data_IF_922173839664
#
_entry.id   IF_922173839664
#
_cell.length_a   1.000
_cell.length_b   1.000
_cell.length_c   1.000
_cell.angle_alpha   90.00
_cell.angle_beta   90.00
_cell.angle_gamma   90.00
#
_symmetry.space_group_name_H-M   'P 1'
#
loop_
_entity.id
_entity.type
_entity.pdbx_description
1 polymer ?
#
# COMPACT_ATOMS: atom_id res chain seq x y z
N UNK A 1 -10.98 -27.64 5.95
CA UNK A 1 -10.27 -26.39 6.32
C UNK A 1 -10.44 -25.91 5.09
N UNK A 2 -11.68 -25.65 4.31
CA UNK A 2 -11.80 -24.92 3.03
C UNK A 2 -10.81 -24.10 2.53
N UNK A 3 -10.41 -22.75 2.92
CA UNK A 3 -9.79 -21.64 2.87
C UNK A 3 -8.52 -22.16 2.49
N UNK A 4 -7.77 -23.12 3.23
CA UNK A 4 -6.34 -23.52 3.38
C UNK A 4 -6.15 -24.70 1.57
N UNK A 5 -7.33 -25.42 1.48
CA UNK A 5 -7.64 -25.72 0.30
C UNK A 5 -7.68 -24.99 -1.09
N UNK A 6 -8.31 -23.98 -0.75
CA UNK A 6 -8.53 -23.09 -2.06
C UNK A 6 -7.34 -21.97 -2.06
N UNK A 7 -6.63 -21.62 -0.98
CA UNK A 7 -5.72 -20.61 -0.62
C UNK A 7 -4.45 -21.35 -1.96
N UNK A 8 -4.05 -22.98 -1.06
CA UNK A 8 -3.12 -23.93 -1.77
C UNK A 8 -3.26 -24.02 -3.37
N UNK A 9 -4.73 -24.48 -3.72
CA UNK A 9 -5.28 -24.31 -5.01
C UNK A 9 -4.97 -23.17 -6.01
N UNK A 10 -4.81 -21.79 -5.29
CA UNK A 10 -4.94 -20.58 -6.11
C UNK A 10 -2.98 -20.31 -6.03
N UNK A 11 -2.49 -20.58 -4.91
CA UNK A 11 -0.64 -21.12 -5.38
C UNK A 11 -0.53 -22.16 -6.37
N UNK A 12 -1.18 -22.88 -6.26
CA UNK A 12 -0.28 -24.13 -7.28
C UNK A 12 -1.01 -23.98 -8.84
N UNK A 13 -2.48 -22.66 -8.74
CA UNK A 13 -2.72 -22.99 -10.06
C UNK A 13 -1.68 -22.59 -11.32
N UNK A 14 -1.27 -22.96 -12.83
CA UNK A 14 -0.93 -22.54 -13.78
C UNK A 14 -0.64 -21.18 -13.81
N UNK A 15 -2.50 -20.43 -13.55
CA UNK A 15 -2.30 -19.27 -13.85
C UNK A 15 -0.95 -18.25 -12.92
N UNK A 16 -1.20 -18.55 -11.65
CA UNK A 16 -0.34 -17.99 -10.86
C UNK A 16 1.20 -18.07 -11.11
N UNK A 17 1.39 -19.21 -11.26
CA UNK A 17 2.65 -19.87 -11.77
C UNK A 17 3.60 -18.95 -12.68
N UNK A 18 2.33 -19.05 -13.87
CA UNK A 18 2.78 -18.03 -15.12
C UNK A 18 2.87 -16.42 -14.44
N UNK A 19 1.93 -16.28 -13.96
CA UNK A 19 2.07 -14.49 -12.78
C UNK A 19 3.71 -14.35 -12.06
N UNK A 20 4.37 -15.65 -11.67
CA UNK A 20 5.37 -15.16 -11.48
C UNK A 20 6.59 -15.55 -12.41
N UNK A 21 6.37 -15.88 -13.67
CA UNK A 21 7.20 -15.93 -14.67
C UNK A 21 7.61 -14.13 -15.12
N UNK A 22 8.32 -13.39 -14.23
CA UNK A 22 8.80 -11.51 -15.21
C UNK A 22 9.50 -12.14 -15.91
N UNK A 23 10.31 -13.14 -16.44
CA UNK A 23 10.95 -13.11 -17.30
C UNK A 23 10.54 -13.02 -18.89
N UNK A 24 8.98 -14.06 -19.03
CA UNK A 24 8.24 -13.30 -20.19
C UNK A 24 7.78 -11.59 -20.26
N UNK A 25 8.12 -10.98 -19.44
CA UNK A 25 7.99 -9.39 -19.71
C UNK A 25 9.17 -8.70 -20.56
N UNK A 26 8.82 -8.40 -21.41
CA UNK A 26 9.78 -7.82 -22.10
C UNK A 26 11.30 -6.46 -21.06
N UNK A 27 12.05 -7.25 -22.32
CA UNK A 27 13.68 -6.42 -20.75
C UNK A 27 12.93 -4.83 -20.70
N UNK A 28 12.94 -4.46 -21.70
CA UNK A 28 12.59 -2.60 -21.67
C UNK A 28 11.34 -2.53 -20.48
N UNK A 29 10.76 -3.32 -20.35
CA UNK A 29 9.16 -2.99 -19.31
C UNK A 29 10.10 -2.92 -17.94
N UNK A 30 10.76 -4.12 -17.43
CA UNK A 30 11.49 -4.39 -16.44
C UNK A 30 12.09 -3.56 -16.00
N UNK A 31 13.07 -3.03 -17.09
CA UNK A 31 13.95 -1.63 -16.84
C UNK A 31 13.14 -0.73 -16.31
N UNK A 32 12.27 -0.28 -17.28
CA UNK A 32 11.31 0.68 -16.47
C UNK A 32 11.05 0.97 -14.86
N UNK A 33 10.69 -0.49 -14.77
CA UNK A 33 10.40 -0.62 -13.03
C UNK A 33 11.71 -0.75 -12.39
N UNK A 34 12.89 -0.92 -12.88
CA UNK A 34 13.84 -1.30 -12.26
C UNK A 34 14.38 -2.12 -11.68
N UNK A 35 15.67 -2.72 -12.10
CA UNK A 35 15.98 -4.27 -11.56
C UNK A 35 16.84 -4.35 -10.19
N UNK A 36 15.69 -4.33 -9.21
CA UNK A 36 16.08 -4.28 -8.28
C UNK A 36 14.92 -4.87 -7.51
N UNK A 37 14.57 -5.14 -6.11
CA UNK A 37 13.51 -5.79 -5.23
C UNK A 37 12.22 -5.52 -5.65
N UNK A 38 11.93 -3.87 -5.45
CA UNK A 38 10.48 -3.20 -5.48
C UNK A 38 10.66 -3.51 -6.72
N UNK A 39 11.32 -2.99 -7.69
CA UNK A 39 10.82 -2.77 -8.87
C UNK A 39 10.07 -3.85 -9.61
N UNK A 40 11.50 -5.10 -9.25
CA UNK A 40 10.27 -6.57 -9.75
C UNK A 40 9.05 -7.06 -9.10
N UNK A 41 9.34 -6.67 -7.74
CA UNK A 41 7.74 -7.10 -6.76
C UNK A 41 6.66 -6.12 -7.84
N UNK A 42 6.74 -5.25 -7.89
CA UNK A 42 5.88 -4.25 -8.39
C UNK A 42 5.35 -4.69 -9.42
N UNK A 43 6.28 -5.34 -10.25
CA UNK A 43 5.97 -5.85 -11.84
C UNK A 43 5.20 -6.71 -11.67
N UNK A 44 5.53 -7.92 -10.69
CA UNK A 44 5.44 -9.28 -10.07
C UNK A 44 3.24 -8.64 -9.74
N UNK A 45 3.36 -7.34 -8.93
CA UNK A 45 2.23 -7.84 -8.50
C UNK A 45 0.98 -7.11 -9.48
N UNK A 46 1.58 -6.11 -10.71
CA UNK A 46 0.95 -6.04 -12.03
C UNK A 46 0.02 -7.26 -12.67
N UNK A 47 1.48 -8.30 -13.07
CA UNK A 47 1.15 -9.59 -13.44
C UNK A 47 -0.11 -10.09 -12.64
N UNK A 48 0.00 -10.17 -11.30
CA UNK A 48 -0.69 -11.07 -10.36
C UNK A 48 -2.26 -10.36 -10.63
N UNK A 49 -2.27 -8.94 -10.79
CA UNK A 49 -3.30 -8.36 -10.93
C UNK A 49 -3.89 -8.41 -12.35
N UNK A 50 -3.56 -8.82 -13.06
CA UNK A 50 -3.69 -9.06 -14.40
C UNK A 50 -4.31 -10.36 -14.64
N UNK A 51 -3.69 -11.45 -13.50
CA UNK A 51 -4.49 -12.58 -13.79
C UNK A 51 -5.45 -12.80 -12.47
N UNK A 52 -5.75 -11.79 -12.12
CA UNK A 52 -7.25 -11.46 -11.42
C UNK A 52 -6.79 -11.79 -9.66
N UNK A 53 -5.80 -12.16 -9.47
CA UNK A 53 -5.75 -11.76 -8.07
C UNK A 53 -6.25 -10.74 -7.18
N UNK A 54 -6.78 -10.70 -6.51
CA UNK A 54 -7.87 -9.29 -5.84
C UNK A 54 -7.18 -8.67 -5.07
N UNK A 55 -6.07 -9.29 -4.28
CA UNK A 55 -5.26 -8.14 -3.23
C UNK A 55 -3.93 -8.86 -3.56
N UNK A 56 -2.70 -7.58 -3.52
CA UNK A 56 -1.50 -7.81 -3.87
C UNK A 56 -0.84 -6.96 -2.56
N UNK A 57 0.34 -7.57 -1.78
CA UNK A 57 0.90 -6.45 -0.67
C UNK A 57 2.23 -6.61 -1.40
N UNK A 58 2.85 -5.44 -1.49
CA UNK A 58 4.02 -5.20 -1.74
C UNK A 58 5.25 -4.78 -0.84
N UNK A 59 5.71 -5.41 0.40
CA UNK A 59 6.83 -5.01 1.18
C UNK A 59 7.69 -3.91 0.38
N UNK A 60 8.08 -3.20 1.28
CA UNK A 60 9.40 -2.17 0.77
C UNK A 60 9.82 -2.20 2.25
N UNK A 61 11.32 -2.30 2.10
CA UNK A 61 12.23 -2.25 3.22
C UNK A 61 13.45 -2.13 2.73
N UNK A 62 14.62 -1.74 3.82
CA UNK A 62 13.79 -0.99 5.54
C UNK A 62 13.50 1.01 5.34
N UNK A 63 12.55 1.04 6.13
CA UNK A 63 12.62 2.11 6.15
C UNK A 63 12.59 2.98 7.69
N UNK A 64 13.12 1.77 8.38
CA UNK A 64 13.53 2.40 9.62
C UNK A 64 14.68 3.50 9.93
N UNK A 65 14.61 5.14 9.66
CA UNK A 65 15.75 5.44 9.35
C UNK A 65 16.18 6.30 10.96
N UNK A 66 15.88 5.33 11.83
CA UNK A 66 16.87 6.32 12.88
C UNK A 66 18.35 6.22 13.35
N UNK A 67 19.04 6.37 12.33
CA UNK A 67 20.43 6.53 12.47
C UNK A 67 21.08 5.39 13.27
N UNK A 68 20.65 4.52 14.24
CA UNK A 68 21.27 3.43 15.21
C UNK A 68 21.39 2.47 15.00
N UNK A 69 22.48 1.42 15.47
CA UNK A 69 23.12 0.11 14.87
C UNK A 69 21.74 -0.56 14.21
N UNK A 70 22.57 -0.99 12.70
CA UNK A 70 21.53 -1.76 11.99
C UNK A 70 20.52 -1.02 11.08
N UNK A 71 20.50 0.61 11.57
CA UNK A 71 19.39 1.19 10.80
C UNK A 71 20.01 2.87 9.68
N UNK A 72 19.55 2.97 8.55
CA UNK A 72 20.25 3.93 8.02
C UNK A 72 19.77 5.67 8.98
N UNK A 73 20.61 6.59 8.83
CA UNK A 73 20.73 7.47 8.90
C UNK A 73 19.35 8.43 8.00
N UNK A 74 18.39 9.17 8.22
CA UNK A 74 17.62 9.64 7.65
C UNK A 74 17.59 10.18 6.34
N UNK A 75 18.84 10.97 6.31
CA UNK A 75 18.91 11.35 4.72
C UNK A 75 19.84 10.11 4.05
N UNK A 76 20.40 9.05 4.70
CA UNK A 76 20.93 8.17 3.82
C UNK A 76 20.13 7.24 3.05
N UNK A 77 18.93 6.97 4.02
CA UNK A 77 17.80 6.01 3.88
C UNK A 77 17.57 6.33 2.81
N UNK A 78 16.76 8.08 2.64
CA UNK A 78 15.80 8.59 2.10
C UNK A 78 16.32 8.45 0.47
N UNK A 79 17.91 8.77 0.77
CA UNK A 79 18.42 8.74 -1.18
C UNK A 79 18.63 7.50 -1.35
N UNK A 80 18.73 6.39 -0.77
CA UNK A 80 18.62 4.92 -0.84
C UNK A 80 17.42 4.21 -1.54
N UNK A 81 16.29 4.60 -1.01
CA UNK A 81 15.24 3.90 -1.01
C UNK A 81 14.10 4.89 -1.71
N UNK A 82 13.83 6.37 -1.83
CA UNK A 82 12.89 6.89 -2.33
C UNK A 82 12.81 6.99 -3.86
N UNK A 83 14.12 7.10 -4.41
CA UNK A 83 14.20 7.08 -6.05
C UNK A 83 13.66 5.45 -6.08
N UNK A 84 13.93 4.44 -6.29
CA UNK A 84 13.78 3.00 -6.49
C UNK A 84 12.31 2.81 -5.93
N UNK A 85 11.74 3.35 -4.68
CA UNK A 85 10.51 3.37 -4.73
C UNK A 85 9.11 4.36 -5.39
N UNK A 86 10.22 5.66 -6.04
CA UNK A 86 9.23 6.57 -6.69
C UNK A 86 8.95 5.93 -8.48
N UNK A 87 10.04 5.64 -8.61
CA UNK A 87 10.30 4.93 -9.85
C UNK A 87 9.00 3.79 -10.33
N UNK A 88 9.41 2.94 -9.22
CA UNK A 88 8.48 1.22 -9.25
C UNK A 88 7.34 1.48 -9.31
N UNK A 89 6.89 2.59 -8.47
CA UNK A 89 5.16 3.32 -7.83
C UNK A 89 4.88 3.77 -9.47
N UNK A 90 5.47 4.43 -9.56
CA UNK A 90 5.20 5.32 -11.04
C UNK A 90 4.81 4.38 -12.28
N UNK A 91 5.59 3.61 -12.06
CA UNK A 91 5.84 2.89 -13.36
C UNK A 91 4.62 1.56 -13.12
N UNK A 92 4.62 1.19 -12.20
CA UNK A 92 3.09 0.45 -11.84
C UNK A 92 2.07 1.36 -11.81
N UNK A 93 1.93 2.59 -12.14
CA UNK A 93 0.19 3.34 -12.19
C UNK A 93 0.40 3.82 -14.09
N UNK A 94 1.50 3.70 -14.23
CA UNK A 94 1.45 3.88 -16.07
C UNK A 94 1.14 2.55 -16.59
N UNK A 95 1.66 1.26 -16.49
CA UNK A 95 1.50 -0.13 -16.77
C UNK A 95 0.33 -0.42 -16.13
N UNK A 96 -0.31 -0.21 -15.51
CA UNK A 96 -2.00 -0.45 -15.21
C UNK A 96 -3.07 0.84 -16.34
N UNK A 97 -2.29 1.97 -16.36
CA UNK A 97 -3.15 2.69 -16.98
C UNK A 97 -3.30 2.17 -18.52
N UNK A 98 -1.66 2.01 -19.39
CA UNK A 98 -1.56 1.23 -20.74
C UNK A 98 -2.99 -0.44 -20.70
N UNK A 99 -2.92 -0.57 -19.91
CA UNK A 99 -3.79 -1.65 -19.98
C UNK A 99 -4.84 -2.00 -19.31
N UNK A 100 -5.52 -0.62 -19.28
CA UNK A 100 -6.92 -0.42 -18.73
C UNK A 100 -7.35 -1.36 -17.33
N UNK A 101 -5.96 -1.51 -16.25
CA UNK A 101 -6.29 -2.05 -14.90
C UNK A 101 -6.56 -0.82 -13.95
N UNK A 102 -5.94 0.31 -14.47
CA UNK A 102 -5.90 1.46 -13.26
C UNK A 102 -7.17 1.68 -12.29
N UNK A 103 -8.61 1.41 -13.31
CA UNK A 103 -10.04 2.20 -12.86
C UNK A 103 -10.52 0.51 -11.83
N UNK A 104 -9.93 -0.02 -12.23
CA UNK A 104 -10.25 -1.86 -11.48
C UNK A 104 -9.54 -2.11 -10.29
N UNK A 105 -8.14 -1.11 -10.24
CA UNK A 105 -7.15 -1.38 -9.22
C UNK A 105 -7.22 -0.35 -8.06
N UNK A 106 -7.32 -0.41 -7.23
CA UNK A 106 -6.99 0.26 -5.92
C UNK A 106 -5.88 0.18 -5.29
N UNK A 107 -4.41 1.31 -6.14
CA UNK A 107 -2.89 1.44 -5.17
C UNK A 107 -3.53 2.22 -4.10
N UNK A 108 -2.33 1.02 -2.76
CA UNK A 108 -2.45 1.96 -1.56
C UNK A 108 -1.19 1.74 -1.37
N UNK A 109 -0.77 2.84 -1.08
CA UNK A 109 0.87 3.50 -0.82
C UNK A 109 0.51 3.67 0.51
N UNK A 110 1.02 3.49 1.74
CA UNK A 110 1.30 3.37 3.10
C UNK A 110 2.53 2.46 3.32
N UNK A 111 2.36 3.47 5.34
CA UNK A 111 3.39 2.95 6.20
C UNK A 111 3.05 2.68 7.21
N UNK A 112 3.38 1.68 8.28
CA UNK A 112 2.77 1.98 9.79
C UNK A 112 2.51 3.14 10.58
N UNK A 113 2.94 4.37 10.30
CA UNK A 113 3.40 5.52 11.42
C UNK A 113 4.42 6.34 10.71
N UNK A 114 4.46 7.75 11.01
CA UNK A 114 5.22 8.76 10.59
C UNK A 114 6.32 8.60 11.65
N UNK A 115 7.24 9.98 11.07
CA UNK A 115 8.89 10.13 11.80
C UNK A 115 8.40 11.58 12.32
N UNK A 116 9.31 11.72 13.82
CA UNK A 116 9.70 12.87 14.67
C UNK A 116 9.99 14.17 13.52
N UNK A 117 9.04 14.97 13.34
CA UNK A 117 9.22 16.92 12.57
C UNK A 117 10.91 17.01 12.86
N UNK A 118 11.68 16.21 13.63
CA UNK A 118 12.86 16.86 14.29
C UNK A 118 13.82 15.43 13.85
N UNK A 119 15.73 15.83 13.86
CA UNK A 119 16.26 15.01 13.99
C UNK A 119 16.83 14.64 15.37
N UNK A 120 17.11 13.35 15.65
CA UNK A 120 17.52 13.20 16.87
C UNK A 120 19.20 12.81 16.69
N UNK A 121 19.81 12.90 18.14
CA UNK A 121 21.39 12.84 17.90
C UNK A 121 22.04 11.76 16.84
N UNK A 122 21.63 10.82 16.63
CA UNK A 122 21.91 10.20 15.63
C UNK A 122 21.93 10.54 13.99
N UNK A 123 21.49 11.32 13.69
CA UNK A 123 21.13 11.53 12.29
C UNK A 123 20.17 10.61 11.65
N UNK A 124 19.30 10.68 12.68
CA UNK A 124 17.53 9.58 12.49
C UNK A 124 16.68 10.42 12.38
N UNK A 125 15.40 10.16 12.79
CA UNK A 125 14.06 10.32 12.97
C UNK A 125 13.42 9.18 13.84
N UNK A 126 12.18 9.19 14.77
CA UNK A 126 12.20 8.33 15.75
C UNK A 126 10.83 8.64 15.33
N UNK A 127 10.20 7.31 16.03
CA UNK A 127 8.92 6.78 15.45
C UNK A 127 7.55 8.10 16.18
N UNK A 128 6.94 8.52 15.60
CA UNK A 128 5.98 9.38 15.28
C UNK A 128 4.67 8.67 15.06
N UNK A 129 3.42 8.32 15.81
CA UNK A 129 2.40 7.98 15.48
C UNK A 129 1.12 9.26 15.56
N UNK A 130 1.30 10.44 15.42
CA UNK A 130 0.63 12.00 15.93
C UNK A 130 0.30 12.00 13.73
N UNK A 131 1.01 11.81 13.41
CA UNK A 131 0.95 11.85 11.63
C UNK A 131 1.54 10.92 10.84
N UNK A 132 0.81 10.39 9.81
CA UNK A 132 1.26 10.22 8.33
C UNK A 132 0.34 10.42 7.29
N UNK A 133 1.43 10.17 6.04
CA UNK A 133 0.33 10.44 4.93
C UNK A 133 0.38 8.89 4.20
N UNK A 134 -1.13 8.92 3.61
CA UNK A 134 -0.89 7.54 2.44
C UNK A 134 -1.40 8.10 1.43
N UNK A 135 -0.68 7.70 0.34
CA UNK A 135 -0.84 7.73 -0.73
C UNK A 135 -1.89 6.69 -1.77
N UNK A 136 -3.56 7.28 -2.01
CA UNK A 136 -4.25 5.76 -2.86
C UNK A 136 -4.24 6.73 -4.34
N UNK A 137 -5.04 6.21 -5.21
CA UNK A 137 -5.22 5.78 -6.67
C UNK A 137 -5.49 4.57 -6.96
N UNK A 138 -5.93 5.09 -8.50
CA UNK A 138 -7.02 3.85 -9.21
C UNK A 138 -8.03 3.80 -8.65
N UNK A 139 -8.68 2.59 -9.02
CA UNK A 139 -10.29 2.15 -8.94
C UNK A 139 -10.91 3.05 -8.57
N UNK A 140 -11.11 3.97 -9.34
CA UNK A 140 -11.99 4.82 -9.85
C UNK A 140 -12.08 5.74 -8.76
N UNK A 141 -11.28 6.40 -7.75
CA UNK A 141 -10.91 7.58 -6.75
C UNK A 141 -10.60 8.22 -7.79
N UNK A 142 -11.42 9.61 -6.94
CA UNK A 142 -10.91 11.29 -8.05
C UNK A 142 -9.59 11.62 -7.45
N UNK A 143 -9.00 12.05 -8.46
CA UNK A 143 -7.59 12.34 -8.61
C UNK A 143 -7.32 13.51 -8.91
N UNK A 144 -6.11 13.98 -7.98
CA UNK A 144 -5.56 15.24 -7.42
C UNK A 144 -5.71 15.98 -6.78
N UNK A 145 -6.74 15.41 -5.49
CA UNK A 145 -6.92 15.79 -4.14
C UNK A 145 -6.06 15.42 -3.29
N UNK A 146 -6.07 16.85 -2.05
CA UNK A 146 -5.80 16.11 -0.92
C UNK A 146 -6.61 15.83 0.07
N UNK A 147 -6.76 14.94 0.68
CA UNK A 147 -7.73 15.11 1.72
C UNK A 147 -6.88 15.10 3.23
N UNK A 148 -7.14 16.31 4.15
CA UNK A 148 -6.57 16.55 5.46
C UNK A 148 -5.49 17.41 5.39
N UNK A 149 -5.14 17.52 6.44
CA UNK A 149 -3.46 18.34 6.57
C UNK A 149 -2.82 18.39 8.33
N UNK A 150 -1.63 18.40 8.11
CA UNK A 150 -0.61 18.46 9.42
C UNK A 150 -0.40 19.65 9.62
N UNK A 151 0.07 20.33 11.00
CA UNK A 151 0.28 21.74 10.73
C UNK A 151 1.72 21.98 9.74
N UNK A 152 2.27 22.92 10.51
CA UNK A 152 3.46 23.25 9.13
C UNK A 152 4.69 22.45 9.36
N UNK A 153 4.80 21.90 10.54
CA UNK A 153 6.29 21.04 11.04
C UNK A 153 5.75 19.72 10.44
N UNK A 154 4.62 19.08 10.07
CA UNK A 154 4.30 18.03 9.58
C UNK A 154 4.10 16.78 11.26
N UNK A 155 3.56 17.35 12.11
CA UNK A 155 3.70 16.88 13.56
C UNK A 155 2.80 16.56 14.08
N UNK A 156 1.43 17.09 13.63
CA UNK A 156 -0.14 16.93 14.13
C UNK A 156 -0.55 16.96 13.04
N UNK A 157 -2.29 16.26 13.31
CA UNK A 157 -2.78 16.36 11.92
C UNK A 157 -3.47 17.34 12.56
N UNK A 158 -4.25 18.46 11.82
CA UNK A 158 -4.77 19.73 12.21
C UNK A 158 -5.80 19.77 11.37
N UNK A 159 -6.50 18.98 9.93
CA UNK A 159 -7.70 19.26 9.67
C UNK A 159 -7.88 17.27 9.30
N UNK A 160 -8.86 17.06 9.12
CA UNK A 160 -9.67 16.00 9.09
C UNK A 160 -8.74 15.07 9.51
N UNK A 161 -8.93 14.52 10.74
CA UNK A 161 -8.24 13.34 11.13
C UNK A 161 -8.92 12.35 10.78
N UNK A 162 -8.20 11.51 9.89
CA UNK A 162 -8.46 9.69 9.83
C UNK A 162 -7.46 8.70 10.74
N UNK A 163 -8.20 8.05 11.13
CA UNK A 163 -7.07 6.87 11.18
C UNK A 163 -6.84 5.79 10.44
N UNK A 164 -5.96 4.78 11.04
CA UNK A 164 -5.77 3.39 10.14
C UNK A 164 -7.01 2.77 9.86
N UNK A 165 -7.86 2.79 10.48
CA UNK A 165 -9.41 2.27 10.36
C UNK A 165 -10.36 2.56 9.70
N UNK A 166 -9.86 3.91 9.58
CA UNK A 166 -10.72 4.85 7.87
C UNK A 166 -10.05 4.38 6.67
N UNK A 167 -9.09 4.26 7.10
CA UNK A 167 -8.01 3.49 4.97
C UNK A 167 -8.54 2.55 5.25
N UNK A 168 -8.60 1.41 6.24
CA UNK A 168 -9.01 0.27 5.93
C UNK A 168 -10.17 -0.04 5.69
N UNK A 169 -11.84 1.13 6.08
CA UNK A 169 -12.65 0.89 5.89
C UNK A 169 -13.05 1.13 4.05
N UNK A 170 -11.84 1.94 3.83
CA UNK A 170 -11.85 3.07 2.73
C UNK A 170 -11.36 1.39 1.42
N UNK A 171 -10.85 0.82 1.75
CA UNK A 171 -9.99 -0.40 1.11
C UNK A 171 -11.47 -1.55 0.84
N UNK A 172 -12.06 -1.95 1.81
CA UNK A 172 -13.30 -2.77 1.91
C UNK A 172 -14.28 -2.04 1.39
N UNK A 173 -14.37 -0.52 1.23
CA UNK A 173 -15.93 -0.29 0.48
C UNK A 173 -15.51 -0.51 -0.82
N UNK A 174 -14.16 0.27 -1.46
CA UNK A 174 -13.79 -0.64 -3.24
C UNK A 174 -14.14 -1.86 -3.06
N UNK A 175 -13.82 -2.80 -2.17
CA UNK A 175 -13.79 -4.45 -2.79
C UNK A 175 -15.38 -4.53 -2.28
N UNK A 176 -16.34 -3.71 -1.98
CA UNK A 176 -18.02 -3.74 -1.73
C UNK A 176 -18.31 -4.43 -1.02
N UNK A 177 -17.15 -4.45 0.14
CA UNK A 177 -17.68 -5.20 1.49
C UNK A 177 -18.17 -4.07 2.67
N UNK A 178 -19.08 -4.17 3.80
CA UNK A 178 -19.48 -3.29 4.56
C UNK A 178 -18.73 -4.17 5.52
N UNK A 179 -17.70 -3.15 5.73
CA UNK A 179 -17.15 -3.67 6.83
C UNK A 179 -17.00 -3.42 8.72
N UNK A 180 -17.86 -2.65 8.26
CA UNK A 180 -19.37 -2.24 10.03
C UNK A 180 -20.30 -3.68 9.99
N UNK A 181 -20.54 -4.42 9.25
CA UNK A 181 -21.36 -5.76 9.12
C UNK A 181 -21.10 -7.04 9.28
N UNK A 182 -19.21 -7.00 8.53
CA UNK A 182 -18.67 -8.16 8.04
C UNK A 182 -17.77 -8.66 9.39
N UNK A 183 -17.98 -9.98 9.82
CA UNK A 183 -17.66 -10.41 11.10
C UNK A 183 -16.65 -11.91 10.76
N UNK A 184 -16.03 -12.22 11.26
CA UNK A 184 -15.30 -13.49 11.60
C UNK A 184 -15.47 -13.96 12.91
N UNK A 185 -15.33 -15.11 13.68
CA UNK A 185 -15.04 -15.86 15.21
C UNK A 185 -14.25 -15.95 15.51
N UNK A 186 -13.91 -15.29 16.66
CA UNK A 186 -12.52 -15.39 17.03
C UNK A 186 -12.64 -16.96 17.72
N UNK A 187 -11.53 -17.20 18.33
CA UNK A 187 -11.32 -18.58 19.11
C UNK A 187 -12.44 -19.04 20.09
N UNK A 188 -13.04 -18.11 20.77
CA UNK A 188 -14.28 -18.30 21.30
C UNK A 188 -15.96 -18.24 20.87
N UNK A 189 -15.40 -17.88 19.62
CA UNK A 189 -17.23 -17.85 18.61
C UNK A 189 -17.38 -16.56 19.08
N UNK A 190 -17.22 -15.53 19.23
CA UNK A 190 -17.42 -13.87 19.52
C UNK A 190 -16.86 -13.69 18.04
N UNK A 191 -17.90 -12.51 17.63
CA UNK A 191 -17.62 -11.74 16.27
C UNK A 191 -16.54 -10.97 16.64
N UNK A 192 -15.42 -11.04 15.95
CA UNK A 192 -15.01 -10.00 15.11
C UNK A 192 -14.99 -9.03 14.07
N UNK A 193 -15.28 -8.00 13.90
CA UNK A 193 -15.60 -7.08 12.46
C UNK A 193 -14.37 -6.65 12.35
N UNK A 194 -14.76 -6.57 10.70
CA UNK A 194 -13.41 -5.60 10.07
C UNK A 194 -12.64 -4.42 10.53
N UNK A 195 -13.77 -3.92 11.15
CA UNK A 195 -13.84 -2.31 11.36
C UNK A 195 -15.19 -1.90 12.43
N UNK A 196 -14.05 -1.95 13.66
CA UNK A 196 -15.41 -1.24 14.89
C UNK A 196 -15.69 0.07 14.75
N UNK A 197 -14.79 1.58 14.64
CA UNK A 197 -15.46 2.10 13.94
C UNK A 197 -14.85 2.97 13.12
N UNK A 198 -13.81 2.69 12.26
CA UNK A 198 -13.52 3.33 11.05
C UNK A 198 -14.93 3.50 9.99
N UNK A 199 -14.84 4.33 9.30
CA UNK A 199 -15.29 4.70 8.12
C UNK A 199 -14.51 4.95 6.83
N UNK A 200 -15.46 4.86 5.63
CA UNK A 200 -14.65 5.23 4.12
C UNK A 200 -14.49 6.68 3.79
N UNK A 201 -13.12 7.28 4.18
CA UNK A 201 -13.20 8.38 3.61
C UNK A 201 -13.98 8.84 2.44
N UNK A 202 -15.12 9.94 2.49
CA UNK A 202 -16.17 10.31 2.23
C UNK A 202 -15.47 10.79 0.78
N UNK A 203 -14.32 12.02 0.70
CA UNK A 203 -13.72 12.73 -0.08
C UNK A 203 -13.03 12.12 -1.24
N UNK A 204 -13.01 10.42 -0.85
CA UNK A 204 -12.28 9.33 -1.76
C UNK A 204 -13.43 8.34 -2.29
N UNK A 205 -14.30 8.07 -1.61
CA UNK A 205 -15.47 7.60 -2.12
C UNK A 205 -16.71 8.20 -3.34
N UNK A 206 -16.91 9.26 -3.19
CA UNK A 206 -17.67 10.16 -4.30
C UNK A 206 -17.17 9.63 -5.81
N UNK A 207 -18.40 8.69 -5.74
CA UNK A 207 -18.86 8.51 -7.76
C UNK A 207 -18.82 9.89 -8.06
N UNK A 208 -18.03 10.48 -8.80
CA UNK A 208 -18.89 11.56 -9.98
C UNK A 208 -19.81 11.27 -10.91
#
# INVERSE_FOLDING_TARGET
>A
NENYQSAFQLLTSPQVRDAFDIQSEPAALRDQYGRHEFGQSALLARRLIERGVTFVTVNTQPWDHHGTANRFATAEGAHKLLPPFDRALATLVRDLIDRGLYESTLIVAMGEFGRTPRMNSAAGRDHWGHAFSVLMGGGKLPRGIVVGATDNKGSYVTDRPFSPEDVAATIYHHLGIDARRTSFPDRAGRPLYLSETGEPIRELCRTV
#
